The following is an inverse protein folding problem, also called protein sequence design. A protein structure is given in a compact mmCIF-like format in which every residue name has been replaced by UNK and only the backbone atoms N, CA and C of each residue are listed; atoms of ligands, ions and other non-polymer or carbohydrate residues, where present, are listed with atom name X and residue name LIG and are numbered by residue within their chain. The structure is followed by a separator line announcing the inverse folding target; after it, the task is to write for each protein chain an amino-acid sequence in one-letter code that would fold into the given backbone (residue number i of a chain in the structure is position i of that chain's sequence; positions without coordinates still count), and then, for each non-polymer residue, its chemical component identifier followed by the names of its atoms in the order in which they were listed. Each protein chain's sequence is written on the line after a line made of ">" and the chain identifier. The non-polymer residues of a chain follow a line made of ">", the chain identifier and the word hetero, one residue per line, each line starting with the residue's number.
data_IF_399618966830
#
_entry.id   IF_399618966830
#
_cell.length_a   1.000
_cell.length_b   1.000
_cell.length_c   1.000
_cell.angle_alpha   90.00
_cell.angle_beta   90.00
_cell.angle_gamma   90.00
#
_symmetry.space_group_name_H-M   'P 1'
#
loop_
_entity.id
_entity.type
_entity.pdbx_description
1 polymer ?
#
# COMPACT_ATOMS: atom_id res chain seq x y z
N UNK A 1 1.45 12.62 -15.93
CA UNK A 1 1.00 11.27 -14.83
C UNK A 1 2.64 10.66 -14.32
N UNK A 2 2.65 10.68 -13.26
CA UNK A 2 4.16 9.86 -12.72
C UNK A 2 4.32 8.75 -11.89
N UNK A 3 4.93 8.15 -12.47
CA UNK A 3 4.82 6.52 -11.94
C UNK A 3 6.15 6.31 -10.92
N UNK A 4 5.73 5.74 -9.57
CA UNK A 4 6.45 6.16 -8.74
C UNK A 4 6.29 4.81 -8.10
N UNK A 5 7.56 4.16 -7.07
CA UNK A 5 7.77 2.73 -6.37
C UNK A 5 7.34 3.57 -4.60
N UNK A 6 6.33 3.02 -3.93
CA UNK A 6 5.89 2.96 -2.90
C UNK A 6 7.25 3.84 -1.72
N UNK A 7 8.25 3.25 -1.73
CA UNK A 7 9.61 3.78 -0.99
C UNK A 7 10.12 5.00 -1.62
N UNK A 8 9.52 5.69 -2.62
CA UNK A 8 9.92 7.09 -2.81
C UNK A 8 8.91 8.28 -3.08
N UNK A 9 7.53 7.67 -2.57
CA UNK A 9 6.75 8.33 -2.30
C UNK A 9 7.19 9.04 -0.94
N UNK A 10 6.41 10.63 -1.31
CA UNK A 10 6.59 11.23 0.17
C UNK A 10 6.10 10.81 1.09
N UNK A 11 6.33 11.40 2.70
CA UNK A 11 6.20 10.76 3.75
C UNK A 11 4.10 11.03 3.85
N UNK A 12 3.38 12.08 3.56
CA UNK A 12 1.95 12.37 3.00
C UNK A 12 1.94 11.36 2.49
N UNK A 13 1.47 11.29 1.45
CA UNK A 13 1.78 10.19 0.37
C UNK A 13 1.69 8.68 0.43
N UNK A 14 2.59 8.19 1.59
CA UNK A 14 3.10 6.89 2.33
C UNK A 14 1.82 6.71 3.20
N UNK A 15 1.72 8.39 4.21
CA UNK A 15 0.33 7.44 5.10
C UNK A 15 -1.21 7.48 4.37
N UNK A 16 -1.20 8.50 2.99
CA UNK A 16 -2.65 8.34 2.41
C UNK A 16 -2.20 6.76 1.95
N UNK A 17 -1.73 6.14 1.59
CA UNK A 17 -1.51 5.02 1.01
C UNK A 17 -2.23 4.01 2.01
N UNK A 18 -1.07 3.89 3.24
CA UNK A 18 -1.22 3.32 4.44
C UNK A 18 -3.16 3.62 4.56
N UNK A 19 -3.11 4.48 4.69
CA UNK A 19 -4.96 4.42 5.68
C UNK A 19 -5.92 3.79 4.49
N UNK A 20 -5.81 4.32 3.53
CA UNK A 20 -6.49 4.09 2.16
C UNK A 20 -6.56 2.27 2.07
N UNK A 21 -5.75 1.62 2.07
CA UNK A 21 -5.28 0.40 1.99
C UNK A 21 -5.99 -0.43 3.26
N UNK A 22 -5.58 -0.11 4.58
CA UNK A 22 -5.93 -0.07 5.98
C UNK A 22 -7.51 -0.58 5.72
N UNK A 23 -8.49 0.86 5.77
CA UNK A 23 -10.16 1.31 5.48
C UNK A 23 -10.08 0.30 4.59
N UNK A 24 -9.92 -0.03 3.66
CA UNK A 24 -10.45 -1.45 2.98
C UNK A 24 -9.78 -2.69 3.35
N UNK A 25 -9.13 -2.93 4.15
CA UNK A 25 -9.11 -4.09 4.01
C UNK A 25 -9.21 -4.85 5.42
N UNK A 26 -9.28 -3.27 6.07
CA UNK A 26 -10.21 -3.67 7.51
C UNK A 26 -8.80 -4.41 8.35
N UNK A 27 -7.33 -4.31 8.12
CA UNK A 27 -6.13 -4.94 8.51
C UNK A 27 -5.68 -3.42 9.45
N UNK A 28 -5.19 -3.79 9.96
CA UNK A 28 -4.00 -2.92 11.36
C UNK A 28 -2.64 -2.12 10.49
N UNK A 29 -3.10 -0.40 10.17
CA UNK A 29 -1.96 0.22 9.55
C UNK A 29 -0.34 -0.08 9.82
N UNK A 30 -0.22 -0.73 11.04
CA UNK A 30 1.56 -0.94 11.07
C UNK A 30 1.32 -2.64 10.43
N UNK A 31 0.76 -3.70 10.25
CA UNK A 31 1.47 -4.21 9.31
C UNK A 31 0.61 -4.06 7.70
N UNK A 32 0.24 -2.96 7.02
CA UNK A 32 0.11 -2.67 5.87
C UNK A 32 1.19 -1.81 5.33
N UNK A 33 1.96 -0.89 6.44
CA UNK A 33 2.77 -0.03 6.29
C UNK A 33 3.79 -1.36 6.23
N UNK A 34 4.17 -2.06 6.64
CA UNK A 34 5.28 -3.39 7.17
C UNK A 34 5.35 -4.21 5.51
N UNK A 35 4.07 -4.39 4.95
CA UNK A 35 4.02 -4.85 3.89
C UNK A 35 4.09 -4.05 2.61
N UNK A 36 4.14 -2.53 3.05
CA UNK A 36 4.41 -1.99 1.77
C UNK A 36 5.71 -1.48 1.34
N UNK A 37 6.24 -1.39 2.64
CA UNK A 37 7.67 -1.24 2.86
C UNK A 37 8.35 -2.41 1.67
N UNK A 38 7.93 -3.91 2.21
CA UNK A 38 8.41 -5.04 1.91
C UNK A 38 8.30 -5.31 0.44
N UNK A 39 7.20 -4.94 0.13
CA UNK A 39 6.07 -5.48 -1.28
C UNK A 39 6.52 -4.16 -2.29
N UNK A 40 7.01 -3.17 -1.82
CA UNK A 40 7.05 -1.76 -2.70
C UNK A 40 6.54 -1.66 -4.03
N UNK A 41 5.10 -1.96 -4.25
CA UNK A 41 4.07 -1.60 -5.25
C UNK A 41 4.62 -0.34 -5.83
N UNK A 42 4.07 -0.39 -7.36
CA UNK A 42 4.49 0.97 -8.40
C UNK A 42 2.99 1.73 -8.14
N UNK A 43 2.80 2.64 -7.97
CA UNK A 43 2.25 3.49 -7.86
C UNK A 43 2.36 4.92 -8.89
N UNK A 44 0.59 5.04 -9.45
CA UNK A 44 0.78 6.48 -9.96
C UNK A 44 0.17 7.58 -9.04
N UNK A 45 0.88 8.75 -9.58
CA UNK A 45 0.13 10.32 -8.87
C UNK A 45 -0.89 10.50 -9.95
N UNK A 46 -2.32 10.43 -10.00
CA UNK A 46 -2.71 11.34 -10.31
C UNK A 46 -3.74 12.38 -9.62
N UNK A 47 -3.93 13.51 -9.89
CA UNK A 47 -4.57 14.40 -9.59
C UNK A 47 -4.45 14.64 -7.96
N UNK A 48 -3.22 14.66 -7.54
CA UNK A 48 -3.13 14.14 -6.48
C UNK A 48 -3.24 13.30 -5.34
N UNK A 49 -3.47 12.44 -5.62
CA UNK A 49 -3.94 10.85 -5.57
C UNK A 49 -2.69 9.75 -6.05
N UNK A 50 -2.70 8.83 -4.80
CA UNK A 50 -1.71 7.83 -5.23
C UNK A 50 -2.70 7.07 -5.52
N UNK A 51 -2.33 6.24 -6.67
CA UNK A 51 -3.50 5.02 -7.14
C UNK A 51 -1.99 3.61 -7.37
N UNK A 52 -2.84 2.81 -7.06
CA UNK A 52 -2.35 1.04 -7.56
C UNK A 52 -2.90 0.50 -8.36
N UNK A 53 -2.07 0.02 -9.40
CA UNK A 53 -2.87 -0.89 -10.56
C UNK A 53 -3.74 -2.30 -9.47
N UNK A 54 -4.74 -2.21 -9.98
CA UNK A 54 -5.45 -3.24 -9.59
C UNK A 54 -4.89 -4.81 -9.70
N UNK A 55 -3.88 -4.90 -10.84
CA UNK A 55 -3.41 -6.35 -10.28
C UNK A 55 -1.84 -6.64 -9.16
N UNK A 56 -1.25 -5.20 -9.15
CA UNK A 56 -0.68 -4.90 -8.47
C UNK A 56 -1.22 -4.77 -6.33
N UNK A 57 -2.49 -4.23 -6.37
CA UNK A 57 -3.16 -4.37 -5.40
C UNK A 57 -3.85 -5.64 -5.16
N UNK A 58 -4.18 -6.22 -5.83
CA UNK A 58 -5.07 -7.73 -5.50
C UNK A 58 -3.58 -9.01 -4.86
N UNK A 59 -2.27 -8.22 -5.28
CA UNK A 59 -0.90 -9.32 -4.83
C UNK A 59 -0.52 -8.62 -3.54
N UNK A 60 -0.77 -7.55 -3.83
CA UNK A 60 -0.29 -6.80 -2.20
C UNK A 60 -1.19 -6.84 -1.22
N UNK A 61 -2.59 -7.21 -1.63
CA UNK A 61 -3.45 -7.29 -0.17
C UNK A 61 -3.45 -8.94 0.07
N UNK A 62 -3.05 -9.97 -0.99
CA UNK A 62 -2.29 -11.49 -0.76
C UNK A 62 -1.19 -11.38 0.45
N UNK A 63 -0.72 -10.30 0.15
CA UNK A 63 0.70 -10.52 1.12
C UNK A 63 0.18 -9.80 2.20
N UNK A 64 -0.59 -8.47 2.27
CA UNK A 64 -1.15 -8.39 3.35
C UNK A 64 -1.87 -9.12 5.12
N UNK A 65 -2.54 -9.80 4.06
CA UNK A 65 -3.43 -11.28 4.58
C UNK A 65 -2.81 -12.31 5.26
N UNK A 66 -1.74 -12.45 4.30
CA UNK A 66 -0.24 -13.21 4.97
C UNK A 66 0.09 -12.94 5.89
N UNK A 67 0.61 -11.64 5.80
CA UNK A 67 1.62 -11.09 6.98
C UNK A 67 0.45 -11.22 8.25
N UNK A 68 -0.47 -10.90 8.32
CA UNK A 68 -1.78 -10.22 9.48
C UNK A 68 -2.06 -11.70 9.95
N UNK A 69 -1.66 -12.97 9.30
CA UNK A 69 -2.26 -14.48 9.94
C UNK A 69 -0.90 -14.62 10.45
N UNK A 70 0.37 -13.86 10.26
CA UNK A 70 1.20 -14.80 10.87
C UNK A 70 1.77 -14.04 12.35
N UNK A 71 0.94 -12.56 12.67
CA UNK A 71 0.73 -11.96 13.78
C UNK A 71 -0.38 -11.66 14.46
N UNK A 72 -1.22 -13.02 14.55
CA UNK A 72 -2.21 -13.81 15.52
C UNK A 72 -1.38 -14.97 16.03
#
# INVERSE_FOLDING_TARGET
>A
MLNTYYKDLTSENKQFAVYRIASKTLINKEIVQKVLQRYNPLMEIKENRVVINKNSYNKLVREIYKEHLLME
#
